data_IF_889172027818
#
_entry.id   IF_889172027818
#
_cell.length_a   1.000
_cell.length_b   1.000
_cell.length_c   1.000
_cell.angle_alpha   90.00
_cell.angle_beta   90.00
_cell.angle_gamma   90.00
#
_symmetry.space_group_name_H-M   'P 1'
#
loop_
_entity.id
_entity.type
_entity.pdbx_description
1 polymer ?
#
# COMPACT_ATOMS: atom_id res chain seq x y z
N UNK A 1 18.68 -16.92 7.06
CA UNK A 1 17.66 -16.97 6.99
C UNK A 1 17.10 -15.41 7.45
N UNK A 2 17.58 -14.73 8.52
CA UNK A 2 17.25 -13.88 9.15
C UNK A 2 17.19 -12.39 8.06
N UNK A 3 18.29 -12.45 7.62
CA UNK A 3 18.60 -11.29 6.74
C UNK A 3 17.33 -11.49 4.86
N UNK A 4 16.81 -12.30 4.63
CA UNK A 4 16.25 -12.54 3.96
C UNK A 4 14.88 -11.81 4.60
N UNK A 5 14.20 -12.66 5.52
CA UNK A 5 12.92 -11.63 5.90
C UNK A 5 13.69 -10.67 5.78
N UNK A 6 14.41 -9.93 6.39
CA UNK A 6 14.65 -8.52 7.20
C UNK A 6 14.62 -7.57 5.68
N UNK A 7 15.24 -8.00 4.28
CA UNK A 7 15.01 -7.88 3.06
C UNK A 7 13.33 -7.99 2.63
N UNK A 8 12.76 -8.53 2.69
CA UNK A 8 10.88 -8.39 2.21
C UNK A 8 10.74 -7.74 3.44
N UNK A 9 10.89 -7.75 4.24
CA UNK A 9 10.33 -6.55 5.62
C UNK A 9 10.41 -5.28 4.99
N UNK A 10 11.50 -4.63 4.17
CA UNK A 10 12.11 -3.41 4.05
C UNK A 10 11.21 -3.18 2.34
N UNK A 11 11.71 -3.95 2.08
CA UNK A 11 10.94 -4.11 0.59
C UNK A 11 9.34 -3.71 0.60
N UNK A 12 8.74 -4.12 1.56
CA UNK A 12 7.34 -3.74 1.75
C UNK A 12 7.09 -2.83 2.38
N UNK A 13 7.90 -2.56 3.36
CA UNK A 13 7.67 -1.07 3.44
C UNK A 13 8.11 0.35 2.26
N UNK A 14 8.65 0.01 1.15
CA UNK A 14 9.39 0.71 0.37
C UNK A 14 7.73 1.48 -0.60
N UNK A 15 7.22 2.84 -0.52
CA UNK A 15 6.03 3.12 -1.65
C UNK A 15 6.69 2.58 -3.18
N UNK A 16 5.28 2.34 -3.76
CA UNK A 16 5.75 1.52 -5.34
C UNK A 16 6.06 -0.39 -5.24
N UNK A 17 6.97 -0.80 -4.39
CA UNK A 17 7.09 -2.09 -4.05
C UNK A 17 6.03 -2.37 -3.22
N UNK A 18 5.83 -2.09 -2.09
CA UNK A 18 5.36 -2.41 -1.30
C UNK A 18 5.08 -4.09 -0.81
N UNK A 19 4.09 -4.71 -0.67
CA UNK A 19 3.88 -6.15 -0.07
C UNK A 19 3.70 -7.20 -1.51
N UNK A 20 3.46 -6.29 -2.59
CA UNK A 20 3.64 -6.43 -3.88
C UNK A 20 4.59 -6.95 -4.47
N UNK A 21 5.95 -6.33 -4.11
CA UNK A 21 7.25 -6.53 -4.56
C UNK A 21 8.21 -7.89 -3.29
N UNK A 22 7.57 -7.75 -2.34
CA UNK A 22 8.01 -7.90 -1.17
C UNK A 22 7.47 -10.29 -1.44
N UNK A 23 6.15 -9.91 -1.71
CA UNK A 23 5.56 -11.57 -1.91
C UNK A 23 6.28 -12.51 -2.86
N UNK A 24 6.37 -11.91 -4.16
CA UNK A 24 7.69 -12.49 -5.05
C UNK A 24 8.76 -12.72 -4.83
N UNK A 25 9.48 -12.09 -4.03
CA UNK A 25 10.93 -11.80 -3.46
C UNK A 25 11.01 -12.82 -2.49
N UNK A 26 9.90 -13.07 -1.84
CA UNK A 26 9.59 -14.52 -0.32
C UNK A 26 9.90 -15.90 -0.89
N UNK A 27 8.68 -16.00 -2.03
CA UNK A 27 8.65 -16.81 -2.91
C UNK A 27 10.04 -17.44 -3.93
N UNK A 28 10.76 -16.70 -4.47
CA UNK A 28 11.68 -16.45 -5.42
C UNK A 28 13.13 -16.84 -4.10
N UNK A 29 12.91 -16.38 -2.89
CA UNK A 29 13.73 -17.25 -2.30
C UNK A 29 13.51 -18.36 -1.01
N UNK A 30 12.56 -19.02 -1.09
CA UNK A 30 11.96 -20.24 -1.10
C UNK A 30 12.10 -19.98 0.61
N UNK A 31 11.23 -18.49 1.07
CA UNK A 31 10.95 -18.75 2.45
C UNK A 31 9.92 -19.44 2.84
N UNK A 32 9.77 -19.97 3.91
CA UNK A 32 8.37 -20.26 4.38
C UNK A 32 7.15 -19.41 4.15
N UNK A 33 5.50 -19.99 3.72
CA UNK A 33 4.96 -19.30 3.23
C UNK A 33 4.46 -18.12 4.01
N UNK A 34 3.99 -18.56 5.18
CA UNK A 34 2.85 -18.13 6.43
C UNK A 34 3.88 -17.28 7.21
N UNK A 35 5.24 -17.42 7.66
CA UNK A 35 5.97 -16.26 8.28
C UNK A 35 6.17 -15.40 7.28
N UNK A 36 6.74 -15.36 6.04
CA UNK A 36 6.80 -14.83 4.85
C UNK A 36 5.64 -13.67 4.79
N UNK A 37 4.27 -14.28 4.52
CA UNK A 37 3.48 -13.42 4.48
C UNK A 37 3.11 -12.51 5.48
N UNK A 38 2.96 -12.84 6.76
CA UNK A 38 2.87 -12.28 7.61
C UNK A 38 3.84 -10.81 7.95
N UNK A 39 4.99 -11.23 8.02
CA UNK A 39 6.19 -10.40 7.69
C UNK A 39 6.04 -9.24 6.52
N UNK A 40 5.39 -9.70 5.47
CA UNK A 40 5.31 -8.58 4.30
C UNK A 40 4.30 -7.67 4.68
N UNK A 41 3.05 -8.34 5.77
CA UNK A 41 1.72 -7.43 5.81
C UNK A 41 2.14 -6.68 7.44
N UNK A 42 2.71 -6.85 8.09
CA UNK A 42 3.48 -6.13 8.91
C UNK A 42 4.03 -5.23 8.63
N UNK A 43 5.30 -5.10 7.70
CA UNK A 43 5.86 -4.46 6.89
C UNK A 43 5.50 -3.19 6.01
N UNK A 44 4.33 -3.90 5.34
CA UNK A 44 3.34 -2.90 5.06
C UNK A 44 2.28 -1.84 5.30
N UNK A 45 2.37 -2.35 6.49
CA UNK A 45 0.77 -1.80 7.50
C UNK A 45 1.92 -0.41 8.61
N UNK A 46 3.01 -1.22 8.70
CA UNK A 46 3.60 0.44 9.34
C UNK A 46 3.97 1.82 9.11
N UNK A 47 4.34 1.65 7.60
CA UNK A 47 4.13 3.04 7.27
C UNK A 47 2.56 4.04 7.60
N UNK A 48 1.68 3.15 7.50
CA UNK A 48 0.29 3.87 7.19
C UNK A 48 0.22 4.69 8.24
N UNK A 49 0.20 4.57 9.68
CA UNK A 49 0.19 5.62 10.36
C UNK A 49 0.72 7.20 9.87
N UNK A 50 1.89 6.99 9.94
CA UNK A 50 2.59 8.06 9.55
C UNK A 50 2.17 8.43 8.02
N UNK A 51 1.78 8.03 7.27
CA UNK A 51 1.04 8.26 5.94
C UNK A 51 0.21 9.28 6.22
N UNK A 52 -0.58 8.77 7.21
CA UNK A 52 -1.77 9.49 7.24
C UNK A 52 -2.07 10.67 8.01
N UNK A 53 -1.00 10.57 8.70
CA UNK A 53 -0.99 11.63 9.35
C UNK A 53 0.07 12.79 8.96
N UNK A 54 1.09 12.73 8.37
CA UNK A 54 1.90 13.20 8.33
C UNK A 54 2.61 13.66 6.55
N UNK A 55 2.32 12.62 5.58
CA UNK A 55 2.16 12.65 4.31
C UNK A 55 1.62 13.84 3.60
N UNK A 56 0.52 14.31 3.91
CA UNK A 56 -0.10 14.91 3.20
C UNK A 56 0.63 16.47 3.88
N UNK A 57 0.92 16.81 5.29
CA UNK A 57 2.04 17.87 5.65
C UNK A 57 2.92 18.02 4.51
N UNK A 58 4.01 16.83 4.82
CA UNK A 58 5.15 17.12 4.10
C UNK A 58 5.04 16.93 2.41
N UNK A 59 4.18 16.68 1.71
CA UNK A 59 3.62 16.81 0.47
C UNK A 59 3.19 18.48 0.44
N UNK A 60 2.22 19.10 1.23
CA UNK A 60 1.75 20.09 0.78
C UNK A 60 3.03 21.24 0.88
N UNK A 61 3.73 20.75 2.25
CA UNK A 61 5.35 21.37 2.62
C UNK A 61 6.39 21.63 1.40
N UNK A 62 6.47 20.21 0.81
CA UNK A 62 7.43 20.23 -0.41
C UNK A 62 6.97 20.48 -2.00
N UNK A 63 5.84 20.78 -2.02
CA UNK A 63 5.35 21.24 -3.24
C UNK A 63 5.71 22.21 -3.93
N UNK A 64 6.30 23.50 -2.96
CA UNK A 64 7.06 25.07 -3.11
C UNK A 64 8.45 24.29 -3.68
N UNK A 65 9.41 23.15 -3.41
CA UNK A 65 10.25 23.36 -3.58
C UNK A 65 10.58 22.85 -4.99
N UNK A 66 11.89 23.82 -5.55
CA UNK A 66 12.32 24.41 -6.73
C UNK A 66 13.10 22.58 -6.89
N UNK A 67 13.56 21.49 -6.14
CA UNK A 67 13.69 20.33 -7.29
C UNK A 67 12.78 18.84 -6.61
N UNK A 68 12.34 18.91 -5.76
CA UNK A 68 11.39 17.95 -5.34
C UNK A 68 9.84 18.56 -5.10
N UNK A 69 9.86 19.71 -5.62
CA UNK A 69 7.58 20.05 -5.80
C UNK A 69 7.31 19.66 -6.80
N UNK A 70 7.98 19.52 -8.25
CA UNK A 70 6.96 18.56 -9.10
C UNK A 70 6.91 17.18 -8.74
N UNK A 71 7.59 16.27 -8.16
CA UNK A 71 7.13 14.80 -7.65
C UNK A 71 6.26 14.90 -6.39
N UNK A 72 5.96 16.17 -5.40
CA UNK A 72 5.18 16.12 -4.53
C UNK A 72 3.83 16.63 -4.82
N UNK A 73 4.09 17.69 -5.80
CA UNK A 73 2.70 17.64 -6.30
C UNK A 73 2.04 16.74 -7.33
N UNK A 74 2.75 15.99 -8.37
CA UNK A 74 2.05 14.76 -8.24
C UNK A 74 1.61 13.62 -7.56
N UNK A 75 2.36 13.54 -6.18
CA UNK A 75 1.80 12.76 -5.30
C UNK A 75 0.25 13.44 -4.82
N UNK A 76 0.68 14.14 -4.51
CA UNK A 76 -0.95 15.12 -4.48
C UNK A 76 -1.72 15.33 -5.05
N UNK A 77 -1.49 15.49 -6.41
CA UNK A 77 -2.75 15.02 -7.55
C UNK A 77 -3.38 13.78 -8.03
N UNK A 78 -2.32 12.91 -7.52
CA UNK A 78 -2.75 11.23 -7.66
C UNK A 78 -3.57 10.89 -6.19
N UNK A 79 -3.40 11.33 -5.13
CA UNK A 79 -4.24 11.45 -3.77
C UNK A 79 -5.42 11.65 -4.16
N UNK A 80 -5.74 12.96 -4.95
CA UNK A 80 -6.27 13.55 -5.28
C UNK A 80 -7.74 13.10 -5.86
N UNK A 81 -6.58 12.58 -6.87
CA UNK A 81 -7.82 11.39 -8.14
C UNK A 81 -8.17 10.33 -7.66
N UNK A 82 -7.29 9.61 -6.66
CA UNK A 82 -8.05 8.53 -6.34
C UNK A 82 -9.16 8.95 -5.35
N UNK A 83 -8.59 9.67 -4.23
CA UNK A 83 -9.60 10.52 -3.03
C UNK A 83 -10.94 10.61 -4.01
N UNK A 84 -11.31 11.42 -5.15
CA UNK A 84 -12.37 11.58 -6.30
C UNK A 84 -13.65 10.51 -6.29
N UNK A 85 -12.30 8.98 -6.74
CA UNK A 85 -12.55 8.24 -7.30
C UNK A 85 -13.63 7.41 -5.91
N UNK A 86 -12.92 7.44 -4.61
CA UNK A 86 -13.51 6.86 -3.36
C UNK A 86 -14.93 8.17 -3.22
N UNK A 87 -15.13 9.62 -3.39
CA UNK A 87 -15.90 10.01 -2.95
C UNK A 87 -17.19 10.13 -3.94
N UNK A 88 -16.77 9.14 -5.09
CA UNK A 88 -18.05 9.07 -5.94
C UNK A 88 -19.32 7.78 -5.67
N UNK A 89 -18.78 7.06 -4.19
CA UNK A 89 -19.64 6.33 -3.20
C UNK A 89 -19.44 7.04 -1.99
N UNK A 90 -20.83 7.42 -1.48
CA UNK A 90 -20.82 8.08 -0.42
C UNK A 90 -21.33 6.94 0.74
N UNK A 91 -20.91 6.82 2.13
CA UNK A 91 -21.25 6.45 3.50
C UNK A 91 -20.17 5.26 3.47
N UNK A 92 -20.95 4.10 3.81
CA UNK A 92 -19.97 2.42 4.03
C UNK A 92 -19.20 2.26 2.38
N UNK A 93 -19.82 2.53 1.23
CA UNK A 93 -19.67 2.55 0.12
C UNK A 93 -17.95 3.14 0.12
N UNK A 94 -17.27 4.10 0.56
CA UNK A 94 -15.99 4.54 0.59
C UNK A 94 -15.27 3.66 1.10
N UNK A 95 -15.99 2.97 2.21
CA UNK A 95 -14.26 2.38 2.92
C UNK A 95 -14.26 1.09 2.22
N UNK A 96 -15.40 0.28 1.60
CA UNK A 96 -15.63 -0.81 0.47
C UNK A 96 -14.34 -0.12 -0.45
N UNK A 97 -14.83 0.65 -1.21
CA UNK A 97 -14.02 1.41 -2.02
C UNK A 97 -12.48 1.09 -1.63
N UNK A 98 -12.28 1.53 -0.49
CA UNK A 98 -10.63 1.61 -0.13
C UNK A 98 -10.43 0.50 -0.17
N UNK A 99 -11.14 -0.41 0.75
CA UNK A 99 -10.59 -1.91 1.03
C UNK A 99 -10.39 -2.55 -0.69
N UNK A 100 -10.81 -2.13 -1.78
CA UNK A 100 -10.84 -3.21 -3.41
C UNK A 100 -9.25 -2.10 -3.92
N UNK A 101 -9.57 -0.90 -4.05
CA UNK A 101 -8.80 0.35 -3.93
C UNK A 101 -6.76 -0.78 -3.73
N UNK A 102 -7.12 -0.82 -2.51
CA UNK A 102 -5.84 -1.23 -1.88
C UNK A 102 -5.87 -2.47 -2.17
N UNK A 103 -6.78 -3.56 -2.32
CA UNK A 103 -6.66 -4.76 -2.70
C UNK A 103 -6.84 -5.70 -3.82
N UNK A 104 -7.06 -4.51 -4.80
CA UNK A 104 -6.73 -5.34 -6.32
C UNK A 104 -4.96 -4.81 -6.72
N UNK A 105 -4.11 -5.89 -7.37
CA UNK A 105 -3.21 -5.29 -7.15
C UNK A 105 -3.12 -4.92 -8.51
N UNK A 106 -2.95 -3.81 -8.87
CA UNK A 106 -2.83 -2.53 -10.04
C UNK A 106 -1.86 -1.92 -9.93
N UNK A 107 -1.48 -1.06 -10.87
CA UNK A 107 -0.46 0.00 -10.62
C UNK A 107 -0.76 1.12 -10.34
N UNK A 108 -0.08 1.73 -9.11
CA UNK A 108 -0.25 3.35 -8.67
C UNK A 108 -1.43 2.90 -7.30
N UNK A 109 -1.97 1.26 -7.18
CA UNK A 109 -2.88 1.40 -6.16
C UNK A 109 -2.12 0.95 -5.00
N UNK A 110 -2.99 0.33 -4.05
CA UNK A 110 -2.11 -0.11 -2.49
C UNK A 110 -2.18 0.77 -1.29
N UNK A 111 -1.51 0.41 -0.42
CA UNK A 111 -1.50 0.80 0.90
C UNK A 111 -0.96 2.31 1.41
N UNK A 112 0.05 2.73 0.55
CA UNK A 112 0.44 4.16 0.48
C UNK A 112 -0.72 5.15 -0.33
N UNK A 113 -0.90 4.46 -1.87
CA UNK A 113 -2.18 5.60 -2.13
C UNK A 113 -3.59 5.52 -1.79
N UNK A 114 -3.62 4.47 -0.86
CA UNK A 114 -5.32 4.05 -0.28
C UNK A 114 -5.00 4.97 0.82
N UNK A 115 -4.34 5.23 1.63
CA UNK A 115 -4.03 5.65 2.84
C UNK A 115 -3.44 6.91 2.60
N UNK A 116 -3.29 7.98 1.61
CA UNK A 116 -3.03 8.81 1.44
C UNK A 116 -4.24 9.82 0.80
N UNK A 117 -5.15 8.61 0.05
CA UNK A 117 -6.40 9.11 -0.52
C UNK A 117 -7.18 9.08 1.02
N UNK A 118 -7.57 8.20 1.81
CA UNK A 118 -8.14 8.74 2.99
C UNK A 118 -7.77 9.91 3.89
N UNK A 119 -6.59 10.20 3.79
CA UNK A 119 -6.36 11.17 4.81
C UNK A 119 -6.95 12.57 4.29
N UNK A 120 -6.36 12.43 2.49
CA UNK A 120 -7.25 13.60 1.82
C UNK A 120 -8.54 14.20 2.10
N UNK A 121 -9.48 12.83 1.79
CA UNK A 121 -10.54 12.84 2.11
C UNK A 121 -11.51 12.71 4.07
N UNK A 122 -10.27 12.93 4.57
CA UNK A 122 -10.52 13.02 5.90
C UNK A 122 -11.37 12.02 6.66
N UNK A 123 -11.10 10.54 6.00
CA UNK A 123 -11.82 9.51 6.59
C UNK A 123 -11.57 8.86 7.83
N UNK A 124 -12.50 8.48 8.55
CA UNK A 124 -12.26 8.16 9.78
C UNK A 124 -10.99 7.13 9.87
N UNK A 125 -9.87 7.41 10.80
CA UNK A 125 -9.02 6.63 10.52
C UNK A 125 -9.21 5.47 11.39
N UNK A 126 -9.49 4.92 12.14
CA UNK A 126 -9.63 3.33 12.75
C UNK A 126 -10.34 2.62 11.68
N UNK A 127 -11.23 3.16 10.96
CA UNK A 127 -12.28 2.62 10.09
C UNK A 127 -11.41 2.33 8.51
N UNK A 128 -10.24 3.22 8.06
CA UNK A 128 -9.83 3.33 7.23
C UNK A 128 -8.37 2.20 7.46
N UNK A 129 -7.54 2.24 8.30
CA UNK A 129 -6.70 1.55 8.92
C UNK A 129 -7.35 0.06 8.60
N UNK A 130 -8.29 -0.32 9.41
CA UNK A 130 -9.07 -1.56 8.72
C UNK A 130 -9.37 -1.73 7.77
N UNK A 131 -10.06 -0.99 6.93
CA UNK A 131 -9.88 -0.97 5.68
C UNK A 131 -8.80 -1.58 4.86
N UNK A 132 -7.75 -0.51 4.85
CA UNK A 132 -6.33 -0.68 4.36
C UNK A 132 -6.25 -2.15 4.36
N UNK A 133 -5.45 -2.82 5.93
CA UNK A 133 -5.06 -3.45 6.44
C UNK A 133 -5.93 -4.98 5.60
N UNK A 134 -7.27 -4.78 5.37
CA UNK A 134 -7.73 -5.74 4.98
C UNK A 134 -7.49 -6.34 3.29
N UNK A 135 -7.49 -4.61 2.77
CA UNK A 135 -6.64 -4.79 1.38
C UNK A 135 -5.46 -5.50 1.46
N UNK A 136 -4.55 -4.62 1.80
CA UNK A 136 -3.39 -5.45 2.01
C UNK A 136 -3.22 -7.12 2.22
N UNK A 137 -3.74 -7.48 2.88
CA UNK A 137 -4.16 -9.02 3.10
C UNK A 137 -4.89 -9.52 1.86
N UNK A 138 -5.70 -9.31 1.51
CA UNK A 138 -6.47 -9.30 0.09
C UNK A 138 -5.57 -9.36 -0.85
N UNK A 139 -4.39 -8.00 -1.26
CA UNK A 139 -3.51 -8.10 -2.52
C UNK A 139 -2.11 -9.24 -2.27
N UNK A 140 -1.94 -9.68 -0.74
CA UNK A 140 -1.17 -10.41 0.20
C UNK A 140 -1.73 -12.20 -0.82
N UNK A 141 -2.76 -12.04 -0.42
CA UNK A 141 -3.38 -13.52 -1.27
C UNK A 141 -3.40 -13.37 -2.54
N UNK A 142 -3.99 -12.84 -3.43
CA UNK A 142 -3.75 -12.45 -4.87
C UNK A 142 -2.31 -12.56 -5.30
N UNK A 143 -1.39 -12.12 -4.70
CA UNK A 143 0.26 -12.17 -5.51
C UNK A 143 0.75 -13.27 -4.82
N UNK A 144 0.79 -13.52 -3.87
CA UNK A 144 0.88 -15.14 -4.09
C UNK A 144 0.38 -16.43 -4.21
N UNK A 145 -0.34 -16.26 -4.23
CA UNK A 145 -1.35 -17.42 -5.54
C UNK A 145 -0.58 -17.06 -6.67
N UNK A 146 -0.29 -15.42 -7.53
CA UNK A 146 0.33 -15.33 -8.44
C UNK A 146 1.81 -15.88 -8.71
N UNK A 147 2.28 -15.61 -7.35
CA UNK A 147 3.77 -16.23 -7.49
C UNK A 147 4.04 -17.59 -7.40
N UNK A 148 3.38 -18.56 -6.72
CA UNK A 148 3.21 -19.69 -6.86
C UNK A 148 2.74 -20.29 -8.43
N UNK A 149 1.86 -19.97 -8.75
CA UNK A 149 1.77 -19.86 -10.06
C UNK A 149 2.89 -19.96 -11.15
N UNK A 150 3.30 -18.97 -10.97
CA UNK A 150 4.16 -18.57 -12.24
C UNK A 150 5.93 -19.13 -11.62
N UNK A 151 6.54 -19.05 -10.31
CA UNK A 151 7.38 -19.84 -9.94
C UNK A 151 7.02 -21.28 -9.56
N UNK A 152 5.90 -22.13 -9.53
CA UNK A 152 5.60 -23.23 -10.15
C UNK A 152 5.29 -24.04 -11.62
N UNK A 153 5.47 -22.99 -12.62
CA UNK A 153 5.47 -23.21 -13.86
C UNK A 153 6.68 -23.44 -14.61
N UNK A 154 7.75 -23.23 -13.77
CA UNK A 154 9.20 -22.96 -13.88
C UNK A 154 9.86 -24.20 -13.50
#
# INVERSE_FOLDING_TARGET
MLKKYLTIFLISMVPILELRGAIPYSVGFGLPSIPSFIVCVIGNMIPVPFIYWFARRVLEWGKDKRFIGKFFTWCLVKGEHGGQKLMAKSGTGVYIALLLFVGIPLPGTGAWTGTLAASFLELDWKKSVIMVMLGVVMAGVIMYLGSIGLFGAI
#
